data_IF_229796923233
#
_entry.id   IF_229796923233
#
_cell.length_a   1.000
_cell.length_b   1.000
_cell.length_c   1.000
_cell.angle_alpha   90.00
_cell.angle_beta   90.00
_cell.angle_gamma   90.00
#
_symmetry.space_group_name_H-M   'P 1'
#
loop_
_entity.id
_entity.type
_entity.pdbx_description
1 polymer ?
#
# COMPACT_ATOMS: atom_id res chain seq x y z
N UNK A 1 -0.34 0.34 -22.35
CA UNK A 1 -0.43 0.18 -20.80
C UNK A 1 0.33 -0.93 -20.55
N UNK A 2 1.23 -0.90 -19.78
CA UNK A 2 2.83 -1.87 -19.36
C UNK A 2 1.67 -2.66 -18.82
N UNK A 3 1.15 -4.20 -19.37
CA UNK A 3 0.94 -5.15 -19.06
C UNK A 3 2.21 -5.72 -17.89
N UNK A 4 2.38 -5.56 -16.89
CA UNK A 4 2.76 -6.35 -15.35
C UNK A 4 2.22 -7.52 -15.24
N UNK A 5 2.73 -8.22 -16.01
CA UNK A 5 1.76 -9.42 -15.46
C UNK A 5 1.76 -9.95 -13.79
N UNK A 6 0.21 -10.19 -13.81
CA UNK A 6 -0.23 -10.15 -12.43
C UNK A 6 0.17 -11.03 -11.31
N UNK A 7 1.06 -12.01 -11.28
CA UNK A 7 2.23 -12.44 -10.77
C UNK A 7 3.11 -11.58 -10.00
N UNK A 8 3.43 -10.53 -10.88
CA UNK A 8 4.59 -9.28 -9.92
C UNK A 8 4.05 -8.43 -9.53
N UNK A 9 2.52 -8.28 -8.98
CA UNK A 9 2.06 -7.55 -8.49
C UNK A 9 1.57 -8.31 -7.02
N UNK A 10 1.02 -7.46 -5.89
CA UNK A 10 2.09 -7.97 -4.15
C UNK A 10 0.87 -6.72 -3.75
N UNK A 11 -0.23 -6.70 -2.46
CA UNK A 11 -0.46 -6.07 -1.63
C UNK A 11 0.25 -5.93 -0.42
N UNK A 12 0.32 -4.54 0.74
CA UNK A 12 0.36 -4.38 1.80
C UNK A 12 -0.95 -4.78 2.42
N UNK A 13 -1.13 -5.60 3.45
CA UNK A 13 -2.30 -5.55 3.96
C UNK A 13 -3.03 -4.35 4.46
N UNK A 14 -2.18 -3.69 4.36
CA UNK A 14 -2.67 -2.21 5.30
C UNK A 14 -4.01 -1.65 4.20
N UNK A 15 -3.55 -2.15 2.36
CA UNK A 15 -4.56 -1.63 1.53
C UNK A 15 -6.04 -2.06 1.38
N UNK A 16 -5.96 -3.14 2.25
CA UNK A 16 -6.67 -4.37 2.36
C UNK A 16 -8.12 -3.45 3.53
N UNK A 17 -7.74 -3.04 4.44
CA UNK A 17 -7.61 -2.24 5.74
C UNK A 17 -8.31 -0.83 4.69
N UNK A 18 -7.68 -0.28 4.45
CA UNK A 18 -8.58 1.18 3.59
C UNK A 18 -9.22 0.75 2.77
N UNK A 19 -9.09 -0.26 2.11
CA UNK A 19 -10.19 -0.63 1.18
C UNK A 19 -11.40 -0.99 1.88
N UNK A 20 -11.50 -2.16 2.96
CA UNK A 20 -12.59 -2.49 3.48
C UNK A 20 -13.04 -0.76 4.48
N UNK A 21 -12.56 0.07 4.94
CA UNK A 21 -12.73 1.09 5.58
C UNK A 21 -13.52 1.89 4.63
N UNK A 22 -13.28 2.10 3.10
CA UNK A 22 -13.50 2.89 2.41
C UNK A 22 -15.10 2.46 2.28
N UNK A 23 -15.45 1.04 2.03
CA UNK A 23 -16.70 0.31 1.76
C UNK A 23 -17.40 0.50 3.35
N UNK A 24 -16.91 0.08 3.96
CA UNK A 24 -17.83 0.38 5.36
C UNK A 24 -18.72 1.84 5.52
N UNK A 25 -17.75 3.03 5.22
CA UNK A 25 -18.42 3.89 5.28
C UNK A 25 -19.63 4.69 3.71
N UNK A 26 -19.89 3.70 3.08
CA UNK A 26 -20.84 3.61 2.22
C UNK A 26 -22.17 3.45 3.11
N UNK A 27 -23.46 3.67 2.68
CA UNK A 27 -24.72 3.54 3.16
C UNK A 27 -25.33 1.95 2.20
N UNK A 28 -25.67 1.73 2.74
CA UNK A 28 -26.25 0.39 2.19
C UNK A 28 -27.20 1.23 0.94
N UNK A 29 -26.41 -0.31 -0.22
CA UNK A 29 -26.77 0.14 -1.39
C UNK A 29 -26.19 -1.19 -2.02
N UNK A 30 -26.57 -1.13 -3.26
CA UNK A 30 -25.72 -2.35 -4.46
C UNK A 30 -24.63 -1.69 -4.63
N UNK A 31 -24.27 -0.80 -4.50
CA UNK A 31 -22.25 -0.23 -4.88
C UNK A 31 -21.67 -1.05 -4.08
N UNK A 32 -22.21 -0.70 -2.27
CA UNK A 32 -21.74 -1.45 -0.85
C UNK A 32 -21.45 -2.86 -1.07
N UNK A 33 -22.89 -3.68 -1.48
CA UNK A 33 -22.65 -5.17 -1.93
C UNK A 33 -21.47 -5.60 -2.85
N UNK A 34 -21.34 -4.85 -3.85
CA UNK A 34 -20.76 -5.23 -5.04
C UNK A 34 -19.11 -5.06 -5.07
N UNK A 35 -18.35 -3.92 -4.17
CA UNK A 35 -17.19 -3.25 -3.71
C UNK A 35 -16.91 -4.23 -2.49
N UNK A 36 -17.99 -5.30 -1.80
CA UNK A 36 -17.52 -5.91 -0.92
C UNK A 36 -17.67 -7.58 -1.62
N UNK A 37 -18.40 -7.97 -2.20
CA UNK A 37 -17.91 -8.70 -2.91
C UNK A 37 -16.51 -8.92 -3.87
N UNK A 38 -16.16 -7.78 -4.42
CA UNK A 38 -14.98 -7.13 -5.22
C UNK A 38 -13.53 -7.32 -4.23
N UNK A 39 -14.17 -6.89 -2.79
CA UNK A 39 -12.84 -7.22 -2.50
C UNK A 39 -12.91 -8.50 -1.44
N UNK A 40 -13.86 -9.04 -1.67
CA UNK A 40 -13.41 -10.25 -1.17
C UNK A 40 -12.99 -11.48 -2.16
N UNK A 41 -12.61 -10.99 -3.49
CA UNK A 41 -12.77 -11.98 -4.66
C UNK A 41 -10.96 -11.81 -4.82
N UNK A 42 -10.72 -10.04 -4.48
CA UNK A 42 -8.86 -9.95 -4.66
C UNK A 42 -8.57 -10.58 -3.19
N UNK A 43 -8.64 -10.74 -1.95
CA UNK A 43 -7.97 -11.25 -1.34
C UNK A 43 -8.24 -12.66 -1.40
N UNK A 44 -8.85 -13.75 -2.36
CA UNK A 44 -8.53 -14.99 -2.42
C UNK A 44 -7.81 -14.58 -3.69
N UNK A 45 -7.66 -13.89 -4.68
CA UNK A 45 -6.93 -13.72 -5.66
C UNK A 45 -5.31 -13.71 -5.46
N UNK A 46 -5.11 -12.64 -4.20
CA UNK A 46 -3.79 -12.36 -3.96
C UNK A 46 -3.35 -13.17 -2.75
N UNK A 47 -3.98 -13.94 -2.26
CA UNK A 47 -3.77 -14.60 -0.85
C UNK A 47 -2.39 -14.97 -0.60
N UNK A 48 -1.69 -15.56 -1.63
CA UNK A 48 -0.26 -15.65 -1.40
C UNK A 48 0.58 -14.42 -1.32
N UNK A 49 0.05 -13.17 -2.06
CA UNK A 49 0.70 -12.18 -2.29
C UNK A 49 0.31 -10.36 -1.49
N UNK A 50 -0.29 -11.00 -0.24
CA UNK A 50 -0.86 -10.27 0.43
C UNK A 50 0.26 -10.11 1.85
N UNK A 51 1.01 -9.25 1.67
CA UNK A 51 1.97 -8.90 2.91
C UNK A 51 1.68 -8.62 4.54
N UNK A 52 1.91 -9.60 5.04
CA UNK A 52 1.24 -8.85 6.64
C UNK A 52 2.44 -7.55 7.11
N UNK A 53 1.83 -6.88 8.07
CA UNK A 53 2.88 -6.12 9.20
C UNK A 53 3.22 -7.32 10.10
N UNK A 54 4.41 -7.97 9.91
CA UNK A 54 5.13 -8.95 10.98
C UNK A 54 6.25 -7.88 11.97
N UNK A 55 6.72 -8.67 12.59
CA UNK A 55 7.84 -7.83 13.73
C UNK A 55 8.88 -7.01 12.55
N UNK A 56 9.87 -8.07 11.41
CA UNK A 56 10.15 -6.90 10.82
C UNK A 56 10.23 -5.65 9.49
N UNK A 57 8.66 -5.58 9.32
CA UNK A 57 7.74 -5.43 9.14
C UNK A 57 7.93 -3.54 9.92
N UNK A 58 7.43 -3.98 11.31
CA UNK A 58 6.98 -3.20 12.34
C UNK A 58 8.33 -2.52 12.83
N UNK A 59 9.71 -3.16 13.02
CA UNK A 59 11.02 -2.04 13.34
C UNK A 59 11.62 -1.56 12.07
N UNK A 60 11.21 -1.98 11.33
CA UNK A 60 11.61 -1.23 9.53
C UNK A 60 10.81 0.32 9.67
N UNK A 61 9.46 -0.04 10.17
CA UNK A 61 8.66 1.28 9.98
C UNK A 61 8.79 2.21 11.20
N UNK A 62 9.40 1.38 12.53
CA UNK A 62 10.05 2.69 13.69
C UNK A 62 11.27 2.97 12.78
N UNK A 63 11.99 2.80 12.13
CA UNK A 63 13.53 3.20 11.76
C UNK A 63 12.80 4.23 10.77
N UNK A 64 12.06 3.85 9.73
CA UNK A 64 11.40 5.24 8.96
C UNK A 64 10.66 6.59 9.53
N UNK A 65 9.87 6.30 10.68
CA UNK A 65 9.07 7.56 11.22
C UNK A 65 10.90 7.93 12.23
N UNK A 66 10.93 7.36 13.01
CA UNK A 66 12.18 7.86 13.59
C UNK A 66 13.19 9.01 12.78
N UNK A 67 13.49 8.60 11.92
CA UNK A 67 14.40 9.16 11.07
C UNK A 67 13.69 9.85 10.06
N UNK A 68 12.39 9.69 9.97
CA UNK A 68 11.50 11.03 8.94
C UNK A 68 11.26 12.41 10.13
N UNK A 69 11.05 11.90 11.58
CA UNK A 69 11.09 13.13 12.58
C UNK A 69 11.93 13.45 13.08
N UNK A 70 13.07 12.97 12.92
CA UNK A 70 14.48 13.43 13.39
C UNK A 70 15.23 14.77 12.17
N UNK A 71 14.59 14.10 11.31
CA UNK A 71 14.78 15.49 9.85
C UNK A 71 13.76 16.52 9.57
N UNK A 72 12.82 16.41 10.96
CA UNK A 72 11.80 17.33 10.75
C UNK A 72 10.66 16.96 9.40
N UNK A 73 10.60 16.04 8.84
CA UNK A 73 9.68 15.66 7.76
C UNK A 73 9.36 14.05 7.80
N UNK A 74 8.16 14.51 9.33
CA UNK A 74 6.92 13.53 9.48
C UNK A 74 6.74 13.15 8.37
N UNK A 75 6.15 11.58 8.15
CA UNK A 75 5.41 11.44 7.50
C UNK A 75 4.27 10.40 7.67
N UNK A 76 2.44 10.38 7.18
CA UNK A 76 1.70 9.90 7.80
C UNK A 76 1.63 7.88 7.91
N UNK A 77 1.65 7.67 9.13
CA UNK A 77 2.06 6.45 9.53
C UNK A 77 1.53 4.86 8.83
N UNK A 78 0.37 5.27 8.16
CA UNK A 78 0.03 4.27 6.95
C UNK A 78 0.96 4.23 6.00
N UNK A 79 1.34 5.26 5.51
CA UNK A 79 2.25 5.80 4.22
C UNK A 79 3.15 5.17 4.41
N UNK A 80 4.10 5.70 5.59
CA UNK A 80 5.46 4.85 6.12
C UNK A 80 5.29 2.95 6.31
N UNK A 81 3.76 2.69 6.85
CA UNK A 81 3.57 1.51 6.69
C UNK A 81 3.74 0.52 5.41
N UNK A 82 3.29 0.75 4.53
CA UNK A 82 3.23 0.52 3.23
C UNK A 82 5.22 0.89 2.88
N UNK A 83 5.21 1.65 2.88
CA UNK A 83 6.71 1.73 2.68
C UNK A 83 7.52 0.54 3.18
N UNK A 84 7.32 0.79 4.65
CA UNK A 84 8.37 -0.72 5.30
C UNK A 84 8.06 -2.13 4.55
N UNK A 85 6.80 -2.07 4.47
CA UNK A 85 6.35 -3.46 3.87
C UNK A 85 6.97 -4.00 2.66
N UNK A 86 7.16 -3.04 1.47
CA UNK A 86 8.01 -2.43 0.61
C UNK A 86 9.51 -2.94 0.22
N UNK A 87 10.12 -1.98 1.34
CA UNK A 87 11.20 -2.39 2.17
C UNK A 87 11.62 -3.52 2.15
N UNK A 88 10.86 -4.05 3.35
CA UNK A 88 10.87 -5.27 3.35
C UNK A 88 11.17 -6.69 2.69
N UNK A 89 10.40 -6.39 1.60
CA UNK A 89 10.24 -7.57 0.93
C UNK A 89 10.79 -7.09 -0.95
N UNK A 90 11.51 -6.18 -0.46
CA UNK A 90 12.40 -5.30 -1.58
C UNK A 90 11.35 -5.34 -3.11
N UNK A 91 10.15 -4.81 -2.65
CA UNK A 91 9.30 -4.15 -3.62
C UNK A 91 9.15 -2.97 -4.11
N UNK A 92 8.82 -2.43 -5.27
CA UNK A 92 8.15 -1.26 -5.95
C UNK A 92 7.00 -0.54 -4.89
N UNK A 93 6.94 0.36 -4.08
CA UNK A 93 5.26 1.09 -4.16
C UNK A 93 5.07 1.73 -5.82
N UNK A 94 3.96 1.08 -5.89
CA UNK A 94 2.97 2.01 -7.17
C UNK A 94 2.25 3.07 -6.92
N UNK A 95 2.36 4.27 -7.04
CA UNK A 95 1.18 5.18 -6.78
C UNK A 95 1.42 6.49 -7.59
N UNK A 96 0.31 7.23 -7.74
CA UNK A 96 0.33 8.79 -8.34
C UNK A 96 0.92 9.49 -7.17
N UNK A 97 0.87 8.98 -5.56
CA UNK A 97 1.57 10.58 -5.27
C UNK A 97 2.63 9.67 -4.49
N UNK A 98 3.63 10.75 -5.38
CA UNK A 98 5.16 10.37 -4.85
C UNK A 98 5.38 11.11 -3.66
N UNK A 99 5.16 12.27 -3.45
CA UNK A 99 5.16 12.90 -2.08
C UNK A 99 4.98 12.65 0.01
N UNK A 100 4.04 11.29 -1.03
CA UNK A 100 2.90 11.17 0.40
C UNK A 100 4.48 9.97 0.81
N UNK A 101 5.46 9.83 0.16
CA UNK A 101 6.29 8.75 0.38
C UNK A 101 7.51 9.57 0.29
N UNK A 102 7.82 10.41 0.48
CA UNK A 102 9.26 11.35 0.14
C UNK A 102 10.30 11.50 1.09
N UNK A 103 9.66 10.87 2.23
CA UNK A 103 10.88 10.73 3.67
C UNK A 103 10.81 9.58 4.15
N UNK A 104 10.32 8.83 3.08
CA UNK A 104 10.45 7.05 3.33
C UNK A 104 11.81 6.24 2.80
N UNK A 105 12.42 6.99 1.72
CA UNK A 105 13.14 6.48 0.66
C UNK A 105 13.01 5.37 0.04
N UNK A 106 11.12 4.90 -0.15
CA UNK A 106 11.30 3.59 -0.80
C UNK A 106 11.19 3.64 -2.36
N UNK A 107 11.63 2.92 -2.99
CA UNK A 107 11.26 2.75 -4.53
C UNK A 107 9.75 3.15 -5.03
N UNK A 108 9.56 4.13 -5.58
CA UNK A 108 8.13 4.19 -6.17
C UNK A 108 8.31 4.18 -7.76
N UNK A 109 7.60 3.81 -8.27
CA UNK A 109 6.82 4.11 -9.79
C UNK A 109 5.69 4.40 -9.77
N UNK A 110 5.71 5.67 -10.33
CA UNK A 110 4.61 6.25 -10.67
C UNK A 110 3.87 6.11 -12.23
N UNK A 111 3.07 5.69 -12.15
CA UNK A 111 2.41 5.25 -13.72
C UNK A 111 1.82 6.01 -14.63
N UNK A 112 1.57 7.29 -14.00
CA UNK A 112 1.26 8.38 -14.89
C UNK A 112 2.15 9.69 -14.99
N UNK A 113 2.74 9.10 -14.55
CA UNK A 113 4.43 10.00 -15.31
C UNK A 113 4.85 10.07 -16.28
N UNK A 114 4.78 8.30 -17.37
CA UNK A 114 5.38 8.10 -18.48
C UNK A 114 4.48 7.79 -19.24
N UNK A 115 3.08 8.22 -19.37
CA UNK A 115 1.88 8.18 -20.31
C UNK A 115 2.03 9.54 -20.96
N UNK A 116 3.05 9.01 -22.08
CA UNK A 116 2.86 9.86 -23.27
C UNK A 116 2.34 9.68 -24.23
#
# INVERSE_FOLDING_TARGET
>A
MNHTPNERLFLSVIIIGEIRKGITKLPESKKKSQLTNWLNTLLEDYQARIYPINITVAENWGIIQGKAENNGTPVASVNSLIAAVAQTYNLIVVTRNENDFASTNVTILNPWKNQG
#
